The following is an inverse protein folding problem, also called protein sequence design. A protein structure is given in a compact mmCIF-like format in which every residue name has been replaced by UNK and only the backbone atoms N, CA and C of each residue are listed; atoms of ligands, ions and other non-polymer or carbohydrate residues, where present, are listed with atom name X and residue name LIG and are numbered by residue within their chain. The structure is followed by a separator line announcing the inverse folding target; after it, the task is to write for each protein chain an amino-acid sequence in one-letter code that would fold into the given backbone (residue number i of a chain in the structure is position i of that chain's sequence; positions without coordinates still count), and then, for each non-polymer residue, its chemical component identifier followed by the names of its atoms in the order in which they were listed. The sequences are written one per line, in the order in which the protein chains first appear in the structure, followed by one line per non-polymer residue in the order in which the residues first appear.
data_IF_703134105255
#
_entry.id   IF_703134105255
#
_cell.length_a   1.000
_cell.length_b   1.000
_cell.length_c   1.000
_cell.angle_alpha   90.00
_cell.angle_beta   90.00
_cell.angle_gamma   90.00
#
_symmetry.space_group_name_H-M   'P 1'
#
loop_
_entity.id
_entity.type
_entity.pdbx_description
1 polymer ?
#
# COMPACT_ATOMS: atom_id res chain seq x y z
N UNK A 1 73.55 -24.32 32.15
CA UNK A 1 72.81 -23.85 31.19
C UNK A 1 71.75 -24.11 30.58
N UNK A 2 70.74 -24.64 31.23
CA UNK A 2 69.50 -25.15 30.11
C UNK A 2 68.22 -24.38 29.78
N UNK A 3 68.44 -24.62 28.23
CA UNK A 3 68.03 -23.91 27.33
C UNK A 3 66.95 -24.50 27.42
N UNK A 4 65.35 -23.70 27.86
CA UNK A 4 63.90 -24.56 27.46
C UNK A 4 63.81 -23.71 26.61
N UNK A 5 63.90 -24.35 25.11
CA UNK A 5 63.05 -24.41 24.07
C UNK A 5 61.97 -24.40 24.46
N UNK A 6 60.91 -23.08 23.96
CA UNK A 6 59.16 -22.76 24.15
C UNK A 6 58.79 -23.73 22.54
N UNK A 7 58.20 -24.47 23.04
CA UNK A 7 57.25 -24.95 22.03
C UNK A 7 56.35 -24.20 21.29
N UNK A 8 56.92 -24.16 19.38
CA UNK A 8 56.32 -23.13 19.07
C UNK A 8 54.58 -23.29 18.95
N UNK A 9 53.90 -23.99 18.83
CA UNK A 9 52.52 -25.00 19.36
C UNK A 9 52.03 -23.48 20.04
N UNK A 10 52.47 -23.02 20.83
CA UNK A 10 51.78 -21.93 21.83
C UNK A 10 51.62 -20.14 21.42
N UNK A 11 52.49 -20.17 20.38
CA UNK A 11 52.77 -18.96 19.84
C UNK A 11 51.31 -18.65 19.13
N UNK A 12 50.74 -20.40 17.94
CA UNK A 12 49.25 -20.35 16.62
C UNK A 12 48.07 -20.20 17.92
N UNK A 13 48.42 -20.95 19.34
CA UNK A 13 47.13 -21.08 20.17
C UNK A 13 46.60 -19.90 20.39
N UNK A 14 48.01 -18.68 21.06
CA UNK A 14 47.64 -17.18 21.50
C UNK A 14 47.18 -16.42 20.30
N UNK A 15 47.95 -16.74 19.11
CA UNK A 15 47.20 -15.69 18.01
C UNK A 15 45.86 -16.11 17.51
N UNK A 16 45.77 -17.62 17.57
CA UNK A 16 44.37 -17.75 16.85
C UNK A 16 43.16 -17.70 18.20
N UNK A 17 43.61 -17.21 19.59
CA UNK A 17 42.38 -17.02 20.68
C UNK A 17 42.30 -15.50 20.35
N UNK A 18 43.50 -14.27 19.66
CA UNK A 18 43.24 -13.14 19.64
C UNK A 18 42.54 -12.52 18.23
N UNK A 19 42.27 -13.61 17.07
CA UNK A 19 41.56 -13.58 16.50
C UNK A 19 40.45 -13.71 15.98
N UNK A 20 40.37 -15.03 17.11
CA UNK A 20 39.00 -15.73 17.76
C UNK A 20 38.07 -14.29 18.47
N UNK A 21 38.99 -13.83 19.27
CA UNK A 21 38.28 -12.56 20.06
C UNK A 21 37.77 -11.31 19.33
N UNK A 22 38.68 -10.96 18.61
CA UNK A 22 38.68 -9.84 17.69
C UNK A 22 37.63 -10.44 16.70
N UNK A 23 37.85 -11.56 15.86
CA UNK A 23 36.68 -11.76 14.89
C UNK A 23 35.26 -11.75 15.79
N UNK A 24 35.20 -12.58 17.17
CA UNK A 24 33.76 -12.06 17.84
C UNK A 24 33.43 -11.24 17.95
N UNK A 25 33.91 -9.91 18.95
CA UNK A 25 33.89 -8.54 19.12
C UNK A 25 33.42 -8.10 17.38
N UNK A 26 33.69 -8.34 16.63
CA UNK A 26 33.72 -7.35 15.25
C UNK A 26 32.40 -7.93 14.61
N UNK A 27 31.72 -9.05 15.04
CA UNK A 27 30.19 -9.65 14.84
C UNK A 27 29.17 -8.61 15.34
N UNK A 28 29.55 -8.33 16.65
CA UNK A 28 28.60 -7.75 17.18
C UNK A 28 28.01 -6.42 17.17
N UNK A 29 28.26 -5.61 15.93
CA UNK A 29 28.25 -4.52 15.90
C UNK A 29 27.27 -3.73 14.63
N UNK A 30 26.87 -4.92 13.72
CA UNK A 30 26.72 -4.72 12.62
C UNK A 30 25.33 -4.76 12.41
N UNK A 31 24.79 -3.10 12.43
CA UNK A 31 23.05 -2.94 12.02
C UNK A 31 23.24 -1.59 11.71
N UNK A 32 22.04 -1.94 10.82
CA UNK A 32 21.65 -1.45 9.71
C UNK A 32 20.56 -0.45 10.35
N UNK A 33 20.57 1.10 10.68
CA UNK A 33 19.34 1.52 11.06
C UNK A 33 18.95 2.52 10.12
N UNK A 34 17.77 2.13 9.87
CA UNK A 34 16.84 2.92 8.88
C UNK A 34 15.66 3.43 9.39
N UNK A 35 15.43 4.75 8.89
CA UNK A 35 14.37 5.77 9.24
C UNK A 35 13.86 6.60 7.84
N UNK A 36 12.37 6.17 8.43
CA UNK A 36 11.57 7.24 7.18
C UNK A 36 10.85 8.30 7.52
N UNK A 37 11.40 9.63 7.01
CA UNK A 37 10.63 10.55 7.68
C UNK A 37 9.82 11.24 6.59
N UNK A 38 8.53 11.37 7.18
CA UNK A 38 7.21 11.98 6.45
C UNK A 38 7.23 13.29 6.64
N UNK A 39 6.98 14.04 5.23
CA UNK A 39 6.93 15.73 5.75
C UNK A 39 5.67 15.77 4.79
N UNK A 40 4.50 16.57 4.89
CA UNK A 40 3.44 17.16 4.80
C UNK A 40 3.51 18.76 4.42
N UNK A 41 2.91 18.72 3.02
CA UNK A 41 2.86 20.80 3.12
C UNK A 41 1.13 20.79 2.44
N UNK A 42 0.13 21.14 3.51
CA UNK A 42 0.62 21.75 4.81
C UNK A 42 1.00 20.71 6.04
N UNK A 43 1.63 21.29 7.20
CA UNK A 43 2.29 20.28 8.10
C UNK A 43 0.44 19.90 9.18
N UNK A 44 0.83 18.72 9.84
CA UNK A 44 -0.01 18.27 10.66
C UNK A 44 -1.52 17.15 9.96
N UNK A 45 -0.79 16.77 8.93
CA UNK A 45 -1.83 15.68 8.49
C UNK A 45 -1.26 14.04 9.23
N UNK A 46 -2.35 13.36 9.34
CA UNK A 46 -2.13 11.93 10.24
C UNK A 46 -1.46 11.16 8.90
N UNK A 47 -0.60 10.57 9.22
CA UNK A 47 0.78 9.56 8.27
C UNK A 47 0.06 8.39 8.73
N UNK A 48 -0.53 7.51 7.87
CA UNK A 48 -0.91 5.60 7.99
C UNK A 48 0.09 5.04 6.75
N UNK A 49 1.07 4.26 7.36
CA UNK A 49 2.35 3.35 6.36
C UNK A 49 1.65 1.92 7.01
N UNK A 50 1.55 1.38 5.38
CA UNK A 50 1.17 -0.06 5.52
C UNK A 50 -0.49 -0.67 6.55
N UNK A 51 -1.32 0.49 6.22
CA UNK A 51 -2.25 0.82 7.21
C UNK A 51 -1.98 1.10 8.53
N UNK A 52 -1.23 1.18 8.83
CA UNK A 52 -0.62 1.65 10.56
C UNK A 52 -0.78 2.59 10.79
N UNK A 53 -1.18 3.47 11.74
CA UNK A 53 -1.39 4.91 12.36
C UNK A 53 0.33 5.25 12.98
N UNK A 54 1.01 5.69 12.43
CA UNK A 54 2.56 6.21 12.57
C UNK A 54 2.12 7.88 13.68
N UNK A 55 1.40 8.38 13.10
CA UNK A 55 1.23 9.71 13.63
C UNK A 55 1.12 10.74 12.86
N UNK A 56 1.24 12.01 13.21
CA UNK A 56 0.95 13.35 12.83
C UNK A 56 2.42 13.64 12.30
N UNK A 57 2.33 14.41 10.87
CA UNK A 57 3.11 14.93 10.01
C UNK A 57 3.86 16.43 10.83
N UNK A 58 5.66 16.25 10.91
CA UNK A 58 6.17 15.79 10.32
C UNK A 58 6.54 14.17 11.39
N UNK A 59 6.34 12.99 10.76
CA UNK A 59 7.18 11.98 11.34
C UNK A 59 8.60 10.96 11.02
N UNK A 60 8.96 10.39 12.08
CA UNK A 60 10.02 9.42 11.45
C UNK A 60 9.45 7.88 12.00
N UNK A 61 9.94 6.45 11.08
CA UNK A 61 8.86 5.36 10.99
C UNK A 61 10.46 4.93 11.12
N UNK A 62 10.86 3.60 11.81
CA UNK A 62 11.51 3.08 11.47
C UNK A 62 11.54 1.57 10.93
N UNK A 63 12.11 1.37 9.56
CA UNK A 63 11.29 -0.17 8.79
C UNK A 63 12.37 -1.29 8.90
N UNK A 64 11.92 -1.97 8.50
CA UNK A 64 13.09 -3.14 8.26
C UNK A 64 13.52 -3.55 6.33
N UNK A 65 12.08 -3.72 6.00
CA UNK A 65 12.38 -4.58 4.77
C UNK A 65 12.19 -3.08 3.71
N UNK A 66 12.67 -3.22 2.77
CA UNK A 66 12.68 -2.46 1.45
C UNK A 66 12.31 -2.79 0.56
N UNK A 67 11.09 -2.32 -0.55
CA UNK A 67 9.71 -2.84 -1.41
C UNK A 67 9.20 -1.60 -1.43
N UNK A 68 7.78 -1.51 -1.75
CA UNK A 68 6.48 -0.51 -1.80
C UNK A 68 5.97 -0.46 -0.78
N UNK A 69 5.80 0.36 -0.31
CA UNK A 69 4.80 0.88 1.06
C UNK A 69 3.44 1.80 0.57
N UNK A 70 2.47 1.13 1.07
CA UNK A 70 1.33 2.48 1.20
C UNK A 70 1.53 3.49 2.12
N UNK A 71 1.12 4.81 1.75
CA UNK A 71 1.03 5.45 2.39
C UNK A 71 0.06 6.42 2.44
N UNK A 72 -0.93 6.37 3.65
CA UNK A 72 -1.85 7.19 3.24
C UNK A 72 -1.87 8.53 4.43
N UNK A 73 -1.95 9.64 3.62
CA UNK A 73 -1.99 11.21 4.30
C UNK A 73 -3.15 11.63 4.39
N UNK A 74 -4.02 11.83 5.59
CA UNK A 74 -5.13 12.55 6.03
C UNK A 74 -5.32 13.87 6.63
N UNK A 75 -5.65 14.35 6.08
CA UNK A 75 -5.97 15.76 6.72
C UNK A 75 -7.14 16.41 6.62
N UNK A 76 -7.60 17.19 7.06
CA UNK A 76 -9.04 17.87 7.24
C UNK A 76 -9.36 19.15 6.58
N UNK A 77 -10.23 18.96 5.39
CA UNK A 77 -10.33 19.97 4.47
C UNK A 77 -9.60 19.82 3.50
N UNK A 78 -8.80 18.41 3.20
CA UNK A 78 -7.49 18.19 2.34
C UNK A 78 -7.98 16.97 1.73
N UNK A 79 -7.63 16.18 0.32
CA UNK A 79 -7.99 15.20 -0.33
C UNK A 79 -7.14 14.30 0.51
N UNK A 80 -7.71 12.67 0.65
CA UNK A 80 -7.15 11.41 1.17
C UNK A 80 -5.63 11.33 0.35
N UNK A 81 -4.55 11.50 0.23
CA UNK A 81 -3.46 11.37 -0.67
C UNK A 81 -3.25 9.47 0.08
N UNK A 82 -3.67 8.40 -1.08
CA UNK A 82 -2.63 7.21 -0.84
C UNK A 82 -2.00 6.87 -1.74
N UNK A 83 -0.58 7.40 -1.46
CA UNK A 83 0.34 6.75 -2.69
C UNK A 83 1.41 5.48 -2.00
N UNK A 84 1.64 4.54 -3.34
CA UNK A 84 2.62 3.72 -3.01
C UNK A 84 3.94 3.80 -3.22
N UNK A 85 4.88 4.02 -2.31
CA UNK A 85 6.17 4.45 -2.42
C UNK A 85 7.00 3.55 -2.80
N UNK A 86 7.80 3.21 -3.60
CA UNK A 86 8.77 2.18 -3.70
C UNK A 86 10.09 3.09 -2.92
N UNK A 87 10.56 2.04 -1.98
CA UNK A 87 11.20 2.43 -1.20
C UNK A 87 12.79 1.63 -1.90
N UNK A 88 13.55 1.65 -2.61
CA UNK A 88 14.47 0.94 -3.68
C UNK A 88 15.78 0.15 -2.65
N UNK A 89 16.19 -1.05 -2.97
CA UNK A 89 17.05 -1.65 -2.07
C UNK A 89 18.80 -1.17 -2.22
N UNK A 90 19.17 -0.42 -1.49
CA UNK A 90 20.87 -0.49 -1.87
C UNK A 90 21.53 -1.24 -2.11
N UNK A 91 22.39 -1.07 -3.35
CA UNK A 91 22.80 -2.29 -3.83
C UNK A 91 23.63 -3.50 -3.11
N UNK A 92 23.95 -2.91 -1.91
CA UNK A 92 24.91 -3.36 -1.26
C UNK A 92 24.16 -4.44 -0.01
N UNK A 93 22.50 -4.32 0.60
CA UNK A 93 21.52 -5.29 0.54
C UNK A 93 21.10 -6.10 -0.15
N UNK A 94 22.03 -6.28 -1.48
CA UNK A 94 21.21 -7.43 -1.90
C UNK A 94 21.23 -9.17 -1.32
N UNK A 95 20.81 -10.21 -1.66
CA UNK A 95 20.97 -11.02 -0.69
C UNK A 95 22.67 -11.79 -1.23
N UNK A 96 23.45 -12.45 -0.69
CA UNK A 96 24.55 -12.75 -1.36
C UNK A 96 25.73 -11.83 -1.72
N UNK A 97 25.58 -10.51 -1.70
CA UNK A 97 26.38 -9.17 -1.77
C UNK A 97 26.39 -8.79 -0.24
N UNK A 98 25.44 -8.58 0.16
CA UNK A 98 25.12 -8.18 1.84
C UNK A 98 26.48 -8.97 2.96
N UNK A 99 26.49 -10.06 2.70
CA UNK A 99 27.65 -10.99 3.39
C UNK A 99 29.09 -9.77 3.03
N UNK A 100 29.37 -9.47 2.09
CA UNK A 100 30.67 -8.68 2.18
C UNK A 100 30.11 -7.12 2.39
N UNK A 101 29.42 -6.85 2.29
CA UNK A 101 29.24 -5.20 2.80
C UNK A 101 28.95 -4.98 4.14
N UNK A 102 28.76 -5.65 4.68
CA UNK A 102 28.74 -5.72 6.57
C UNK A 102 30.14 -6.38 7.08
N UNK A 103 31.08 -7.55 6.23
CA UNK A 103 32.24 -8.03 6.98
C UNK A 103 33.49 -7.04 6.49
N UNK A 104 33.33 -6.39 5.49
CA UNK A 104 34.68 -5.29 4.69
C UNK A 104 34.63 -4.23 5.22
N UNK A 105 33.51 -3.52 5.80
CA UNK A 105 33.46 -1.84 6.33
C UNK A 105 33.07 -2.09 7.41
N UNK A 106 33.97 -1.93 8.44
CA UNK A 106 32.88 -1.34 10.09
C UNK A 106 32.58 0.10 10.06
N UNK A 107 31.45 -0.18 10.69
CA UNK A 107 30.40 1.00 10.50
C UNK A 107 28.91 0.66 10.62
N UNK A 108 28.33 1.73 11.60
CA UNK A 108 26.96 1.77 11.59
C UNK A 108 26.13 2.75 10.29
N UNK A 109 25.80 1.76 9.32
CA UNK A 109 25.25 2.31 8.16
C UNK A 109 23.89 2.87 8.85
N UNK A 110 23.68 4.09 8.16
CA UNK A 110 22.32 4.84 8.46
C UNK A 110 21.69 5.53 6.98
N UNK A 111 20.33 4.68 7.05
CA UNK A 111 19.83 4.41 6.00
C UNK A 111 18.67 5.90 5.86
N UNK A 112 18.81 6.84 5.87
CA UNK A 112 17.93 8.39 6.67
C UNK A 112 17.23 8.43 5.12
N UNK A 113 15.83 8.35 4.93
CA UNK A 113 15.05 8.99 3.70
C UNK A 113 13.97 10.14 4.32
N UNK A 114 13.81 11.04 3.70
CA UNK A 114 13.33 12.34 3.99
C UNK A 114 12.14 12.20 2.40
N UNK A 115 10.56 12.04 2.90
CA UNK A 115 9.31 11.74 2.32
C UNK A 115 8.63 13.02 2.16
N UNK A 116 8.33 13.93 1.15
CA UNK A 116 7.30 15.00 1.21
C UNK A 116 6.31 15.26 0.60
N UNK A 117 5.28 15.13 0.92
CA UNK A 117 4.05 15.12 -0.12
C UNK A 117 3.41 16.55 0.21
N UNK A 118 2.77 16.88 -1.38
CA UNK A 118 1.80 18.52 -1.12
C UNK A 118 -0.28 17.54 -0.93
N UNK A 119 -0.55 17.96 0.19
CA UNK A 119 -1.94 17.67 0.30
C UNK A 119 -3.05 18.96 -1.07
N UNK A 120 -3.81 18.38 -1.64
CA UNK A 120 -4.41 19.18 -2.32
C UNK A 120 -5.94 19.41 -1.35
N UNK A 121 -6.77 20.73 -1.50
CA UNK A 121 -7.67 21.17 -0.76
C UNK A 121 -8.66 20.30 -1.46
N UNK A 122 -9.84 20.04 -0.40
CA UNK A 122 -10.87 19.33 -0.71
C UNK A 122 -11.44 20.13 -1.53
N UNK A 123 -12.00 20.21 -2.50
CA UNK A 123 -13.46 20.98 -2.96
C UNK A 123 -14.40 19.68 -2.53
N UNK A 124 -15.52 20.45 -1.93
CA UNK A 124 -16.73 20.59 -1.58
C UNK A 124 -17.35 20.67 -2.36
N UNK A 125 -18.11 20.02 -3.58
CA UNK A 125 -19.28 20.02 -4.08
C UNK A 125 -20.31 20.56 -3.52
N UNK A 126 -21.27 21.37 -3.95
CA UNK A 126 -22.15 21.67 -3.56
C UNK A 126 -23.16 20.78 -3.44
N UNK A 127 -24.32 20.70 -2.58
CA UNK A 127 -25.60 19.63 -2.97
C UNK A 127 -26.61 19.94 -3.76
N UNK A 128 -26.41 21.45 -4.14
CA UNK A 128 -27.12 22.04 -5.13
C UNK A 128 -26.88 21.40 -6.15
N UNK A 129 -25.28 21.41 -6.25
CA UNK A 129 -24.78 21.20 -7.87
C UNK A 129 -24.82 19.35 -8.05
N UNK A 130 -24.83 18.92 -7.17
CA UNK A 130 -25.19 17.30 -7.24
C UNK A 130 -26.38 16.87 -7.21
N UNK A 131 -27.32 17.77 -6.88
CA UNK A 131 -29.12 17.45 -7.09
C UNK A 131 -29.40 18.06 -8.57
N UNK A 132 -28.53 19.13 -9.19
CA UNK A 132 -29.21 19.73 -10.63
C UNK A 132 -28.49 18.43 -11.23
N UNK A 133 -27.04 17.93 -11.41
CA UNK A 133 -26.45 16.63 -11.74
C UNK A 133 -27.31 15.49 -11.70
N UNK A 134 -27.79 15.14 -10.51
CA UNK A 134 -28.77 13.73 -10.59
C UNK A 134 -30.30 13.86 -11.53
N UNK A 135 -30.71 15.27 -11.15
CA UNK A 135 -31.66 15.53 -12.13
C UNK A 135 -32.06 15.44 -13.49
N UNK A 136 -30.47 15.81 -14.02
CA UNK A 136 -29.62 16.01 -15.20
C UNK A 136 -30.13 14.69 -16.09
N UNK A 137 -29.20 13.63 -15.24
CA UNK A 137 -29.34 12.04 -15.60
C UNK A 137 -30.52 11.84 -15.52
N UNK A 138 -31.55 12.05 -14.58
CA UNK A 138 -33.00 11.73 -14.39
C UNK A 138 -33.84 11.93 -15.66
N UNK A 139 -33.38 13.12 -16.04
CA UNK A 139 -34.51 13.90 -17.02
C UNK A 139 -33.65 12.99 -18.50
N UNK A 140 -32.30 12.73 -18.45
CA UNK A 140 -31.96 12.22 -19.57
C UNK A 140 -32.20 10.92 -19.94
N UNK A 141 -31.95 9.95 -19.13
CA UNK A 141 -32.86 8.98 -18.21
C UNK A 141 -34.58 8.79 -18.39
N UNK A 142 -35.09 9.80 -18.57
CA UNK A 142 -36.68 9.02 -18.68
C UNK A 142 -36.53 10.07 -20.57
N UNK A 143 -35.68 10.49 -21.14
CA UNK A 143 -36.26 10.68 -22.77
C UNK A 143 -35.58 9.10 -23.18
N UNK A 144 -34.78 8.78 -22.30
CA UNK A 144 -34.58 7.04 -22.99
C UNK A 144 -35.11 6.09 -22.68
N UNK A 145 -36.84 6.26 -22.77
CA UNK A 145 -38.23 5.23 -22.55
C UNK A 145 -37.68 4.52 -23.93
N UNK A 146 -36.46 3.18 -23.64
CA UNK A 146 -37.03 2.05 -24.52
C UNK A 146 -37.29 2.30 -25.89
N UNK A 147 -35.75 2.32 -26.75
CA UNK A 147 -35.96 2.00 -27.80
C UNK A 147 -35.75 0.68 -28.05
N UNK A 148 -37.51 0.06 -28.73
CA UNK A 148 -36.94 -1.17 -28.93
C UNK A 148 -36.27 -1.61 -30.47
N UNK A 149 -35.27 -2.33 -30.27
CA UNK A 149 -34.61 -3.06 -30.94
C UNK A 149 -35.81 -3.59 -32.67
N UNK A 150 -36.17 -2.41 -32.72
CA UNK A 150 -37.24 -2.49 -34.06
C UNK A 150 -37.25 -1.57 -34.85
N UNK A 151 -36.67 -1.06 -35.83
CA UNK A 151 -37.08 -0.35 -37.14
C UNK A 151 -36.87 -1.40 -38.48
N UNK A 152 -37.36 -1.84 -38.81
CA UNK A 152 -37.20 -2.18 -40.32
C UNK A 152 -37.36 -1.13 -40.74
N UNK A 153 -36.13 -1.09 -42.01
CA UNK A 153 -36.38 0.14 -43.04
C UNK A 153 -37.28 -0.53 -43.82
N UNK A 154 -38.03 0.40 -44.88
CA UNK A 154 -38.21 0.42 -45.98
C UNK A 154 -37.31 0.38 -47.35
N UNK A 155 -36.98 -0.56 -47.83
CA UNK A 155 -36.17 -0.94 -48.38
C UNK A 155 -36.82 -0.06 -49.94
N UNK A 156 -36.36 0.57 -50.37
CA UNK A 156 -36.96 0.54 -51.80
C UNK A 156 -36.32 -0.02 -52.88
N UNK A 157 -36.99 -0.49 -53.48
CA UNK A 157 -36.18 -1.85 -54.37
C UNK A 157 -35.47 -0.62 -55.76
N UNK A 158 -34.05 -1.44 -55.96
CA UNK A 158 -33.66 -0.59 -57.01
C UNK A 158 -31.90 -1.10 -57.04
N UNK A 159 -32.15 -1.81 -57.62
CA UNK A 159 -30.89 -2.66 -58.68
C UNK A 159 -29.73 -3.57 -58.14
N UNK A 160 -29.01 -4.51 -58.22
CA UNK A 160 -28.11 -5.27 -57.87
C UNK A 160 -27.37 -5.53 -58.45
N UNK A 161 -26.02 -5.33 -57.11
CA UNK A 161 -24.75 -5.46 -56.35
C UNK A 161 -23.54 -5.59 -57.73
N UNK A 162 -22.46 -4.64 -57.30
CA UNK A 162 -21.48 -5.52 -57.94
C UNK A 162 -20.55 -5.93 -56.49
N UNK A 163 -20.75 -7.62 -55.97
CA UNK A 163 -19.81 -8.04 -55.32
C UNK A 163 -18.62 -7.65 -55.31
N UNK A 164 -18.22 -7.02 -54.20
CA UNK A 164 -16.90 -6.58 -53.77
C UNK A 164 -16.60 -7.06 -52.32
N UNK A 165 -15.97 -8.55 -52.71
CA UNK A 165 -15.90 -9.70 -51.77
C UNK A 165 -13.88 -8.97 -50.96
N UNK A 166 -14.08 -7.87 -50.14
CA UNK A 166 -12.85 -7.80 -49.18
C UNK A 166 -12.51 -8.82 -48.42
N UNK A 167 -11.96 -9.63 -48.66
CA UNK A 167 -11.32 -10.55 -47.97
C UNK A 167 -10.68 -10.30 -47.25
N UNK A 168 -10.71 -9.99 -45.43
CA UNK A 168 -9.67 -10.32 -44.59
C UNK A 168 -8.90 -8.76 -44.14
N UNK A 169 -9.28 -8.25 -43.06
CA UNK A 169 -7.97 -8.48 -41.88
C UNK A 169 -8.93 -7.63 -40.62
N UNK A 170 -8.83 -9.06 -39.57
CA UNK A 170 -9.82 -8.43 -38.45
C UNK A 170 -8.80 -7.23 -38.06
N UNK A 171 -9.10 -6.76 -37.00
CA UNK A 171 -7.95 -5.92 -35.57
C UNK A 171 -8.30 -6.63 -34.45
N UNK A 172 -7.12 -7.01 -33.99
CA UNK A 172 -7.03 -7.55 -32.63
C UNK A 172 -7.83 -6.92 -31.22
N UNK A 173 -8.32 -8.54 -31.41
CA UNK A 173 -9.50 -8.42 -29.99
C UNK A 173 -8.22 -8.68 -29.13
N UNK A 174 -8.28 -7.47 -27.79
CA UNK A 174 -7.86 -7.31 -26.31
C UNK A 174 -8.42 -8.75 -25.62
N UNK A 175 -7.78 -9.67 -24.58
CA UNK A 175 -8.11 -10.69 -24.18
C UNK A 175 -8.78 -10.05 -22.86
N UNK A 176 -10.22 -10.75 -23.14
CA UNK A 176 -11.53 -10.51 -22.10
C UNK A 176 -10.61 -11.99 -21.12
N UNK A 177 -10.32 -11.31 -20.01
CA UNK A 177 -10.25 -11.62 -18.05
C UNK A 177 -11.24 -11.84 -17.81
N UNK A 178 -11.94 -12.58 -17.87
CA UNK A 178 -13.59 -13.60 -17.47
C UNK A 178 -12.68 -14.30 -16.43
N UNK A 179 -12.48 -12.83 -15.17
CA UNK A 179 -12.80 -13.72 -13.84
C UNK A 179 -14.23 -14.08 -13.35
N UNK A 180 -14.59 -14.88 -12.75
CA UNK A 180 -16.31 -15.16 -11.93
C UNK A 180 -16.70 -13.52 -11.75
N UNK A 181 -17.83 -13.14 -11.80
CA UNK A 181 -18.02 -12.01 -11.58
C UNK A 181 -18.69 -12.13 -10.12
N UNK A 182 -18.10 -11.54 -9.07
CA UNK A 182 -18.72 -10.98 -8.01
C UNK A 182 -19.53 -10.04 -8.38
N UNK A 183 -20.50 -10.92 -7.77
CA UNK A 183 -21.81 -9.32 -7.43
C UNK A 183 -21.32 -8.42 -6.51
N UNK A 184 -21.68 -7.47 -6.14
CA UNK A 184 -21.53 -6.61 -5.29
C UNK A 184 -22.24 -6.61 -4.15
N UNK A 185 -22.29 -6.57 -2.74
CA UNK A 185 -23.05 -7.05 -1.63
C UNK A 185 -24.52 -5.42 -1.70
N UNK A 186 -25.66 -5.83 -2.03
CA UNK A 186 -26.37 -4.52 -1.89
C UNK A 186 -26.89 -4.27 -0.65
N UNK A 187 -27.64 -3.04 -0.49
CA UNK A 187 -27.61 -2.26 0.73
C UNK A 187 -28.39 -3.20 1.83
N UNK A 188 -27.90 -3.76 2.82
CA UNK A 188 -28.45 -4.51 3.91
C UNK A 188 -29.40 -3.58 4.17
N UNK A 189 -30.72 -4.53 3.88
CA UNK A 189 -32.07 -4.07 4.61
C UNK A 189 -31.45 -4.39 6.23
N UNK A 190 -31.97 -3.21 7.38
CA UNK A 190 -32.11 -3.41 8.70
C UNK A 190 -33.15 -4.28 8.78
N UNK A 191 -32.60 -5.56 9.38
CA UNK A 191 -33.37 -6.29 9.82
C UNK A 191 -33.94 -5.84 11.50
N UNK A 192 -35.24 -6.32 11.19
CA UNK A 192 -36.07 -5.58 12.61
C UNK A 192 -35.22 -6.46 13.77
N UNK A 193 -34.74 -5.48 14.86
CA UNK A 193 -33.84 -6.19 16.12
C UNK A 193 -35.06 -6.85 16.68
N UNK A 194 -34.82 -8.37 16.97
CA UNK A 194 -35.56 -9.72 18.23
C UNK A 194 -35.70 -8.59 19.36
N UNK A 195 -36.58 -8.96 20.08
CA UNK A 195 -36.72 -7.83 21.25
C UNK A 195 -35.90 -8.72 22.21
N UNK A 196 -35.17 -7.60 23.11
CA UNK A 196 -34.01 -7.78 24.55
C UNK A 196 -34.39 -8.44 24.99
N UNK A 197 -33.96 -10.06 24.75
CA UNK A 197 -34.23 -10.89 26.03
C UNK A 197 -33.27 -10.12 27.06
N UNK A 198 -34.39 -9.92 27.85
CA UNK A 198 -33.88 -9.10 29.56
C UNK A 198 -33.02 -10.46 30.38
N UNK A 199 -31.92 -10.04 30.30
CA UNK A 199 -31.11 -10.84 31.10
C UNK A 199 -30.91 -10.06 32.08
N UNK A 200 -30.92 -11.25 33.40
CA UNK A 200 -31.51 -10.49 34.75
C UNK A 200 -30.40 -9.26 35.26
N UNK A 201 -31.08 -8.15 35.35
CA UNK A 201 -30.25 -7.16 36.68
C UNK A 201 -29.29 -7.98 37.60
N UNK A 202 -27.91 -7.48 37.40
CA UNK A 202 -26.93 -7.88 38.49
C UNK A 202 -27.56 -6.97 40.18
N UNK A 203 -28.68 -7.67 40.29
CA UNK A 203 -28.72 -6.96 41.53
C UNK A 203 -27.60 -6.42 41.97
N UNK A 204 -27.67 -4.93 42.46
CA UNK A 204 -26.67 -4.01 43.21
C UNK A 204 -27.14 -4.12 44.40
N UNK A 205 -26.84 -4.97 45.78
CA UNK A 205 -27.11 -4.76 47.08
C UNK A 205 -27.13 -3.78 47.46
N UNK A 206 -28.14 -3.48 47.84
CA UNK A 206 -28.64 -2.05 49.19
C UNK A 206 -27.68 -2.69 50.43
N UNK A 207 -27.09 -1.68 50.69
CA UNK A 207 -27.05 -2.26 52.34
C UNK A 207 -26.83 -0.80 53.05
N UNK A 208 -28.01 -0.35 53.82
CA UNK A 208 -27.96 1.10 54.81
C UNK A 208 -26.82 1.04 55.62
N UNK A 209 -26.51 2.02 55.74
CA UNK A 209 -25.71 3.21 56.63
C UNK A 209 -24.47 3.47 56.92
#
# INVERSE_FOLDING_TARGET
MSVRSVPLSWQSTLGALFLAVVFTATLGATGVERRLTIHTNPPGALVKVDDNEIGISPVSVSFIYYGTRKIQLIKPGFETLTILQPIRTPWYQYPGLDFFSEHVIPGQRRDLRVLTYHLQPQVMVPTEQLLERAEALRRNGQGAAVAPVSSPLPVPAGDPLPVARSSGTHPPLAPSNQGPFFLPPGPAVPRPLPPAEQLPATSTSRLPF
#
